data_IF_766483524742
#
_entry.id   IF_766483524742
#
_cell.length_a   1.000
_cell.length_b   1.000
_cell.length_c   1.000
_cell.angle_alpha   90.00
_cell.angle_beta   90.00
_cell.angle_gamma   90.00
#
_symmetry.space_group_name_H-M   'P 1'
#
loop_
_entity.id
_entity.type
_entity.pdbx_description
1 polymer ?
#
# COMPACT_ATOMS: atom_id res chain seq x y z
N UNK A 1 15.80 -14.69 2.88
CA UNK A 1 14.77 -15.19 2.86
C UNK A 1 13.40 -14.72 2.47
N UNK A 2 13.10 -15.28 1.16
CA UNK A 2 12.09 -14.62 0.34
C UNK A 2 10.25 -14.23 1.21
N UNK A 3 9.31 -13.63 0.12
CA UNK A 3 8.08 -13.92 0.91
C UNK A 3 7.37 -15.09 0.17
N UNK A 4 6.16 -15.75 1.18
CA UNK A 4 6.02 -17.09 0.06
C UNK A 4 5.36 -16.75 -1.09
N UNK A 5 4.89 -17.39 -2.29
CA UNK A 5 4.37 -16.84 -3.27
C UNK A 5 2.72 -17.13 -3.09
N UNK A 6 2.55 -18.03 -2.66
CA UNK A 6 1.37 -18.49 -2.41
C UNK A 6 0.35 -17.80 -1.08
N UNK A 7 1.28 -17.14 -0.79
CA UNK A 7 0.51 -15.92 0.53
C UNK A 7 0.39 -14.46 -0.46
N UNK A 8 1.19 -14.07 -1.78
CA UNK A 8 0.85 -13.18 -2.46
C UNK A 8 -0.26 -12.85 -2.88
N UNK A 9 -1.22 -11.52 -2.31
CA UNK A 9 -2.10 -11.03 -3.04
C UNK A 9 -1.96 -11.17 -4.68
N UNK A 10 -3.26 -11.11 -5.22
CA UNK A 10 -3.15 -10.99 -6.88
C UNK A 10 -3.01 -9.94 -7.66
N UNK A 11 -2.47 -9.67 -8.30
CA UNK A 11 -2.29 -8.01 -8.97
C UNK A 11 -3.54 -7.48 -9.30
N UNK A 12 -4.38 -8.05 -9.74
CA UNK A 12 -5.36 -7.42 -9.33
C UNK A 12 -6.24 -6.74 -8.27
N UNK A 13 -5.82 -7.35 -7.27
CA UNK A 13 -6.30 -7.12 -5.78
C UNK A 13 -5.82 -5.96 -5.64
N UNK A 14 -4.36 -5.87 -5.42
CA UNK A 14 -3.26 -4.94 -5.09
C UNK A 14 -3.73 -3.50 -6.03
N UNK A 15 -3.76 -3.98 -7.64
CA UNK A 15 -4.35 -2.59 -8.38
C UNK A 15 -5.72 -2.00 -8.27
N UNK A 16 -7.01 -2.51 -7.42
CA UNK A 16 -7.69 -1.93 -6.72
C UNK A 16 -7.42 -1.33 -5.47
N UNK A 17 -6.97 -1.63 -4.39
CA UNK A 17 -6.21 -0.98 -3.36
C UNK A 17 -5.34 0.21 -4.01
N UNK A 18 -4.69 0.59 -4.80
CA UNK A 18 -3.56 1.35 -5.31
C UNK A 18 -4.64 2.75 -6.17
N UNK A 19 -5.74 2.25 -7.21
CA UNK A 19 -6.92 3.27 -7.65
C UNK A 19 -7.10 4.17 -6.79
N UNK A 20 -7.38 4.09 -5.64
CA UNK A 20 -7.84 5.39 -5.01
C UNK A 20 -6.86 6.93 -4.43
N UNK A 21 -5.53 6.07 -4.87
CA UNK A 21 -4.29 7.35 -4.60
C UNK A 21 -4.55 7.90 -5.79
N UNK A 22 -5.37 7.67 -7.03
CA UNK A 22 -5.17 9.23 -8.04
C UNK A 22 -6.31 9.74 -7.83
N UNK A 23 -7.49 9.19 -6.82
CA UNK A 23 -8.63 10.38 -6.58
C UNK A 23 -8.40 11.72 -6.27
N UNK A 24 -8.85 12.45 -6.80
CA UNK A 24 -9.04 14.31 -6.40
C UNK A 24 -9.14 14.77 -5.59
N UNK A 25 -10.18 13.69 -4.97
CA UNK A 25 -10.68 14.02 -3.12
C UNK A 25 -10.16 13.35 -2.13
N UNK A 26 -8.96 12.88 -2.37
CA UNK A 26 -7.44 12.17 -1.64
C UNK A 26 -7.05 13.37 -0.97
N UNK A 27 -6.95 13.03 0.20
CA UNK A 27 -6.38 14.63 1.22
C UNK A 27 -5.20 14.22 1.48
N UNK A 28 -4.87 12.41 2.25
CA UNK A 28 -3.32 12.54 2.64
C UNK A 28 -2.30 12.44 1.96
N UNK A 29 -1.12 13.18 2.34
CA UNK A 29 0.00 13.03 1.98
C UNK A 29 1.12 13.11 2.56
N UNK A 30 2.59 12.85 2.01
CA UNK A 30 3.65 12.71 3.04
C UNK A 30 3.27 11.43 3.77
N UNK A 31 2.93 10.68 3.23
CA UNK A 31 2.56 9.19 4.15
C UNK A 31 2.98 8.06 2.92
N UNK A 32 3.26 6.88 3.29
CA UNK A 32 3.47 5.56 2.56
C UNK A 32 2.34 4.83 2.66
N UNK A 33 1.65 4.60 1.61
CA UNK A 33 0.77 3.21 1.44
C UNK A 33 0.86 1.82 1.09
N UNK A 34 0.72 1.28 2.33
CA UNK A 34 1.22 -0.05 1.78
C UNK A 34 -0.19 -1.25 1.39
N UNK A 35 0.12 -1.06 0.16
CA UNK A 35 -1.09 -1.77 -0.46
C UNK A 35 -1.58 -3.47 -0.01
N UNK A 36 -0.87 -4.30 0.42
CA UNK A 36 -0.65 -5.47 1.13
C UNK A 36 -1.56 -4.64 2.51
N UNK A 37 -1.85 -3.86 3.20
CA UNK A 37 -2.33 -3.54 4.32
C UNK A 37 -3.90 -2.98 3.98
N UNK A 38 -3.62 -2.34 3.03
CA UNK A 38 -4.26 -1.40 2.66
C UNK A 38 -4.98 0.03 3.55
N UNK A 39 -3.62 0.12 4.29
CA UNK A 39 -3.49 1.59 5.13
C UNK A 39 -2.25 2.53 4.55
N UNK A 40 -2.55 4.07 4.93
CA UNK A 40 -1.16 4.86 5.02
C UNK A 40 -0.51 4.45 6.82
N UNK A 41 0.71 4.83 6.40
CA UNK A 41 1.67 4.85 7.74
C UNK A 41 2.39 5.84 7.37
N UNK A 42 3.32 6.38 8.59
CA UNK A 42 3.98 7.15 8.64
C UNK A 42 5.71 6.15 8.36
N UNK A 43 6.61 7.62 7.72
CA UNK A 43 8.00 7.15 7.53
C UNK A 43 8.66 7.13 9.38
N UNK A 44 9.28 5.89 9.77
CA UNK A 44 10.19 6.11 10.64
C UNK A 44 11.37 6.00 10.65
N UNK A 45 12.37 7.37 11.04
CA UNK A 45 13.66 7.05 11.26
C UNK A 45 14.22 5.66 12.28
N UNK A 46 14.92 5.00 11.72
CA UNK A 46 16.02 4.08 12.45
C UNK A 46 15.85 4.36 14.07
N UNK A 47 16.25 3.27 15.16
CA UNK A 47 16.59 3.79 16.46
C UNK A 47 18.28 3.29 16.26
#
# INVERSE_FOLDING_TARGET
>A
PGEDPETLPHPQEIAKRILPLASPALRETGLIFQAKHNRFVAYRQPE
#
